data_IF_828001488758
#
_entry.id   IF_828001488758
#
_cell.length_a   1.000
_cell.length_b   1.000
_cell.length_c   1.000
_cell.angle_alpha   90.00
_cell.angle_beta   90.00
_cell.angle_gamma   90.00
#
_symmetry.space_group_name_H-M   'P 1'
#
loop_
_entity.id
_entity.type
_entity.pdbx_description
1 polymer ?
#
# COMPACT_ATOMS: atom_id res chain seq x y z
N UNK A 1 -37.34 74.01 -6.66
CA UNK A 1 -37.19 73.84 -8.02
C UNK A 1 -35.43 73.75 -7.84
N UNK A 2 -34.86 73.03 -8.26
CA UNK A 2 -35.19 71.95 -10.03
C UNK A 2 -34.99 70.28 -9.98
N UNK A 3 -35.40 69.62 -10.39
CA UNK A 3 -35.47 68.27 -10.93
C UNK A 3 -34.41 68.40 -11.70
N UNK A 4 -33.03 67.17 -11.80
CA UNK A 4 -32.29 66.88 -12.68
C UNK A 4 -32.35 65.25 -12.48
N UNK A 5 -33.08 64.08 -13.71
CA UNK A 5 -33.17 62.79 -14.26
C UNK A 5 -32.24 63.08 -14.42
N UNK A 6 -31.13 61.60 -14.17
CA UNK A 6 -30.42 61.03 -15.28
C UNK A 6 -30.61 59.45 -15.55
N UNK A 7 -30.81 59.39 -16.52
CA UNK A 7 -31.00 58.01 -17.12
C UNK A 7 -29.79 56.97 -17.10
N UNK A 8 -29.80 55.79 -16.53
CA UNK A 8 -28.91 55.12 -16.24
C UNK A 8 -29.46 53.45 -16.48
N UNK A 9 -29.85 53.14 -17.45
CA UNK A 9 -30.22 51.60 -17.67
C UNK A 9 -29.71 50.97 -18.56
N UNK A 10 -28.48 51.09 -19.45
CA UNK A 10 -28.23 50.02 -20.65
C UNK A 10 -26.78 48.77 -19.73
N UNK A 11 -26.05 49.49 -18.92
CA UNK A 11 -24.65 48.70 -18.89
C UNK A 11 -24.77 47.55 -18.24
N UNK A 12 -25.75 46.87 -17.31
CA UNK A 12 -25.36 46.29 -16.73
C UNK A 12 -25.84 44.61 -17.78
N UNK A 13 -26.57 44.51 -18.40
CA UNK A 13 -26.81 43.35 -18.90
C UNK A 13 -25.57 42.71 -20.07
N UNK A 14 -24.66 43.67 -20.60
CA UNK A 14 -23.63 43.11 -21.34
C UNK A 14 -22.64 42.13 -20.85
N UNK A 15 -22.33 42.55 -19.10
CA UNK A 15 -21.03 41.78 -18.40
C UNK A 15 -21.50 40.69 -17.78
N UNK A 16 -23.01 40.35 -17.31
CA UNK A 16 -23.40 38.75 -17.12
C UNK A 16 -23.35 37.46 -17.99
N UNK A 17 -23.25 38.12 -19.57
CA UNK A 17 -23.61 36.98 -20.57
C UNK A 17 -22.16 36.67 -20.68
N UNK A 18 -21.12 37.43 -21.26
CA UNK A 18 -19.54 37.06 -20.72
C UNK A 18 -18.89 36.31 -19.71
N UNK A 19 -19.21 36.41 -18.81
CA UNK A 19 -18.97 35.59 -17.96
C UNK A 19 -19.46 34.33 -17.80
N UNK A 20 -20.97 34.29 -18.28
CA UNK A 20 -21.74 32.84 -18.17
C UNK A 20 -21.08 31.83 -19.19
N UNK A 21 -20.77 32.38 -20.36
CA UNK A 21 -19.84 31.90 -21.64
C UNK A 21 -18.90 31.35 -21.21
N UNK A 22 -18.32 32.08 -20.25
CA UNK A 22 -16.58 31.92 -19.99
C UNK A 22 -16.27 30.60 -19.52
N UNK A 23 -17.44 30.53 -18.14
CA UNK A 23 -17.77 29.52 -17.76
C UNK A 23 -17.96 28.22 -17.80
N UNK A 24 -18.75 28.39 -19.35
CA UNK A 24 -19.55 26.93 -19.61
C UNK A 24 -18.17 26.60 -20.58
N UNK A 25 -17.11 27.58 -21.35
CA UNK A 25 -15.90 27.24 -21.96
C UNK A 25 -15.18 26.58 -21.06
N UNK A 26 -14.72 26.32 -20.49
CA UNK A 26 -14.16 26.24 -19.31
C UNK A 26 -14.35 25.06 -18.32
N UNK A 27 -15.60 24.75 -18.39
CA UNK A 27 -16.21 23.40 -17.92
C UNK A 27 -16.03 22.36 -19.26
N UNK A 28 -16.21 22.73 -20.31
CA UNK A 28 -16.03 21.74 -21.18
C UNK A 28 -14.67 21.27 -21.84
N UNK A 29 -13.89 22.34 -21.11
CA UNK A 29 -12.49 21.69 -21.96
C UNK A 29 -12.01 20.81 -21.14
N UNK A 30 -12.21 20.87 -19.58
CA UNK A 30 -11.34 19.74 -18.85
C UNK A 30 -11.54 18.37 -19.13
N UNK A 31 -12.86 18.44 -19.34
CA UNK A 31 -12.55 16.86 -19.40
C UNK A 31 -12.63 16.66 -21.16
N UNK A 32 -12.32 17.45 -21.69
CA UNK A 32 -11.52 17.27 -23.30
C UNK A 32 -10.09 17.05 -23.33
N UNK A 33 -10.00 17.83 -21.73
CA UNK A 33 -7.90 17.48 -22.02
C UNK A 33 -7.87 16.00 -21.39
N UNK A 34 -8.56 15.97 -20.07
CA UNK A 34 -8.47 14.45 -19.76
C UNK A 34 -8.23 13.39 -20.56
N UNK A 35 -9.66 13.06 -21.82
CA UNK A 35 -9.17 12.20 -22.93
C UNK A 35 -8.36 12.46 -23.29
N UNK A 36 -7.92 13.81 -23.99
CA UNK A 36 -6.42 13.34 -24.55
C UNK A 36 -5.45 12.94 -24.29
N UNK A 37 -4.90 13.08 -22.93
CA UNK A 37 -3.91 12.90 -21.78
C UNK A 37 -3.88 11.21 -22.02
N UNK A 38 -4.88 11.08 -21.44
CA UNK A 38 -5.48 9.06 -21.15
C UNK A 38 -5.40 8.79 -22.72
N UNK A 39 -5.70 8.99 -24.20
CA UNK A 39 -5.18 8.17 -25.17
C UNK A 39 -4.07 8.88 -25.65
N UNK A 40 -3.09 9.57 -25.56
CA UNK A 40 -1.74 9.77 -25.76
C UNK A 40 -0.67 8.68 -24.97
N UNK A 41 -1.45 8.57 -23.41
CA UNK A 41 -0.49 7.26 -22.17
C UNK A 41 -1.04 6.14 -23.13
N UNK A 42 -1.65 5.82 -23.91
CA UNK A 42 -2.39 4.20 -24.51
C UNK A 42 -1.17 4.26 -25.64
N UNK A 43 -1.75 5.26 -26.11
CA UNK A 43 -0.94 5.52 -27.84
C UNK A 43 0.96 5.46 -27.52
N UNK A 44 1.45 5.88 -26.38
CA UNK A 44 2.81 5.52 -26.00
C UNK A 44 2.94 4.26 -25.20
N UNK A 45 1.74 3.45 -24.74
CA UNK A 45 1.98 1.92 -24.19
C UNK A 45 1.96 1.24 -25.20
N UNK A 46 0.83 1.77 -26.32
CA UNK A 46 0.88 0.84 -27.32
C UNK A 46 2.66 0.56 -28.23
N UNK A 47 3.00 1.10 -28.11
CA UNK A 47 4.61 1.67 -28.75
C UNK A 47 5.69 0.82 -28.24
N UNK A 48 5.50 1.01 -26.56
CA UNK A 48 6.36 0.15 -25.92
C UNK A 48 5.84 -1.00 -25.40
N UNK A 49 4.98 -1.73 -25.82
CA UNK A 49 4.43 -3.07 -26.10
C UNK A 49 4.73 -3.82 -24.71
N UNK A 50 5.32 -3.29 -24.09
CA UNK A 50 5.47 -4.55 -22.17
C UNK A 50 5.78 -3.31 -21.15
N UNK A 51 5.27 -3.96 -19.97
CA UNK A 51 5.92 -3.53 -18.79
C UNK A 51 6.68 -4.17 -17.93
N UNK A 52 7.92 -3.81 -17.15
CA UNK A 52 8.28 -4.64 -16.27
C UNK A 52 8.07 -4.63 -14.62
N UNK A 53 7.52 -5.22 -13.96
CA UNK A 53 6.84 -5.01 -12.43
C UNK A 53 8.23 -6.09 -11.63
N UNK A 54 8.37 -5.44 -10.91
CA UNK A 54 9.01 -5.92 -9.43
C UNK A 54 7.98 -5.85 -8.71
N UNK A 55 8.05 -7.04 -7.28
CA UNK A 55 6.89 -6.98 -6.43
C UNK A 55 7.06 -7.72 -5.18
N UNK A 56 6.67 -7.45 -4.28
CA UNK A 56 6.95 -8.49 -2.75
C UNK A 56 5.75 -9.10 -2.48
N UNK A 57 4.65 -8.96 -3.37
CA UNK A 57 3.20 -9.30 -3.12
C UNK A 57 3.45 -10.88 -3.67
N UNK A 58 2.50 -12.26 -3.28
CA UNK A 58 2.35 -13.30 -3.63
C UNK A 58 2.35 -13.90 -4.83
N UNK A 59 3.33 -14.28 -5.39
CA UNK A 59 3.19 -14.79 -7.23
C UNK A 59 1.86 -14.96 -7.40
N UNK A 60 1.08 -16.09 -6.93
CA UNK A 60 -0.17 -16.42 -7.22
C UNK A 60 -1.10 -14.86 -7.37
N UNK A 61 -1.25 -13.85 -6.70
CA UNK A 61 -1.82 -12.48 -6.43
C UNK A 61 -1.27 -11.69 -7.97
N UNK A 62 -0.07 -11.96 -7.60
CA UNK A 62 0.62 -11.42 -9.08
C UNK A 62 0.38 -11.14 -9.95
N UNK A 63 0.68 -12.74 -10.06
CA UNK A 63 0.51 -13.23 -11.81
C UNK A 63 -1.60 -13.14 -12.11
N UNK A 64 -2.11 -13.09 -11.06
CA UNK A 64 -3.74 -12.89 -11.79
C UNK A 64 -3.85 -11.04 -11.75
N UNK A 65 -3.50 -10.76 -11.14
CA UNK A 65 -3.32 -9.07 -11.21
C UNK A 65 -2.71 -8.76 -12.79
N UNK A 66 -1.56 -8.98 -13.37
CA UNK A 66 -0.74 -9.03 -14.48
C UNK A 66 -1.80 -9.68 -15.56
N UNK A 67 -2.44 -10.93 -15.20
CA UNK A 67 -3.19 -11.56 -16.04
C UNK A 67 -4.03 -10.17 -16.84
N UNK A 68 -5.25 -9.87 -15.65
CA UNK A 68 -6.18 -9.35 -15.59
C UNK A 68 -5.58 -7.71 -16.38
N UNK A 69 -4.76 -7.08 -16.15
CA UNK A 69 -4.52 -6.39 -17.01
C UNK A 69 -3.81 -6.14 -18.28
N UNK A 70 -3.29 -7.76 -19.11
CA UNK A 70 -3.43 -7.81 -20.03
C UNK A 70 -4.20 -8.06 -21.06
N UNK A 71 -5.11 -8.31 -20.11
CA UNK A 71 -6.65 -8.89 -20.84
C UNK A 71 -7.45 -7.31 -20.96
N UNK A 72 -7.40 -6.27 -20.53
CA UNK A 72 -7.40 -5.17 -20.03
C UNK A 72 -7.35 -4.54 -21.05
N UNK A 73 -5.58 -4.93 -21.73
CA UNK A 73 -4.95 -3.85 -22.95
C UNK A 73 -3.94 -4.69 -23.21
N UNK A 74 -4.38 -5.28 -24.58
CA UNK A 74 -3.65 -6.98 -25.21
C UNK A 74 -2.79 -7.14 -25.86
N UNK A 75 -2.60 -5.06 -26.11
CA UNK A 75 -1.56 -4.87 -26.69
C UNK A 75 0.13 -4.71 -25.66
N UNK A 76 -0.10 -4.90 -24.63
CA UNK A 76 0.89 -5.22 -23.24
C UNK A 76 1.27 -6.48 -22.71
N UNK A 77 2.39 -6.46 -22.86
CA UNK A 77 3.10 -7.98 -22.06
C UNK A 77 3.69 -7.29 -20.36
N UNK A 78 2.68 -8.22 -19.15
CA UNK A 78 4.10 -7.93 -18.20
C UNK A 78 5.10 -8.69 -17.96
N UNK A 79 6.20 -8.15 -17.77
CA UNK A 79 7.37 -9.51 -17.15
C UNK A 79 7.24 -9.12 -15.86
N UNK A 80 6.91 -10.14 -15.22
CA UNK A 80 7.08 -10.26 -13.55
C UNK A 80 7.93 -10.69 -12.84
N UNK A 81 8.81 -9.87 -11.93
CA UNK A 81 9.52 -10.33 -11.08
C UNK A 81 9.17 -9.86 -9.69
N UNK A 82 8.75 -11.47 -8.86
CA UNK A 82 8.71 -11.42 -7.55
C UNK A 82 9.94 -12.10 -6.43
N UNK A 83 10.19 -10.83 -5.31
CA UNK A 83 10.97 -11.82 -4.65
C UNK A 83 10.38 -10.93 -3.29
N UNK A 84 11.17 -11.31 -1.83
CA UNK A 84 10.70 -10.27 -0.46
C UNK A 84 11.58 -9.53 -0.52
N UNK A 85 10.79 -8.50 0.19
CA UNK A 85 11.59 -6.65 0.74
C UNK A 85 13.09 -6.40 0.65
N UNK A 86 13.64 -7.07 1.32
CA UNK A 86 15.27 -7.06 1.43
C UNK A 86 16.18 -7.28 0.43
N UNK A 87 15.59 -9.18 -0.45
CA UNK A 87 16.57 -9.58 -1.91
C UNK A 87 15.99 -8.09 -2.95
N UNK A 88 14.28 -7.42 -3.02
CA UNK A 88 14.21 -6.96 -3.95
C UNK A 88 14.87 -5.18 -4.15
N UNK A 89 15.05 -5.08 -3.28
CA UNK A 89 15.66 -3.68 -2.69
C UNK A 89 17.48 -3.81 -2.68
N UNK A 90 17.91 -4.62 -2.44
CA UNK A 90 19.08 -5.15 -3.03
C UNK A 90 19.44 -5.23 -4.92
N UNK A 91 18.58 -6.21 -5.54
CA UNK A 91 17.98 -6.01 -6.61
C UNK A 91 18.21 -4.82 -7.18
N UNK A 92 17.47 -3.96 -7.26
CA UNK A 92 17.43 -2.44 -7.38
C UNK A 92 18.48 -2.14 -7.80
N UNK A 93 18.91 -1.71 -6.10
CA UNK A 93 20.20 -0.99 -5.95
C UNK A 93 21.56 -1.63 -6.61
N UNK A 94 21.62 -2.79 -6.95
CA UNK A 94 22.50 -3.46 -7.63
C UNK A 94 22.57 -2.94 -9.64
N UNK A 95 21.41 -3.17 -9.84
CA UNK A 95 21.21 -2.94 -10.73
C UNK A 95 21.40 -1.36 -11.31
N UNK A 96 21.07 -0.26 -10.41
CA UNK A 96 21.47 1.19 -10.01
C UNK A 96 22.72 1.41 -10.51
N UNK A 97 23.66 0.63 -9.44
CA UNK A 97 24.98 0.60 -9.15
C UNK A 97 25.74 0.25 -10.51
N UNK A 98 25.04 -0.64 -11.31
CA UNK A 98 25.61 -1.17 -12.77
C UNK A 98 24.59 0.06 -13.95
N UNK A 99 24.15 0.99 -13.50
CA UNK A 99 23.45 2.11 -14.55
C UNK A 99 22.52 1.44 -15.56
N UNK A 100 21.94 0.50 -14.75
CA UNK A 100 20.88 -0.26 -15.46
C UNK A 100 19.53 0.17 -14.30
N UNK A 101 18.52 0.25 -15.20
CA UNK A 101 16.91 0.01 -15.08
C UNK A 101 16.29 -1.35 -15.87
N UNK A 102 15.94 -2.09 -15.00
CA UNK A 102 15.36 -3.62 -15.62
C UNK A 102 14.36 -3.13 -14.88
N UNK A 103 13.59 -2.53 -14.53
CA UNK A 103 12.11 -2.43 -14.09
C UNK A 103 11.30 -0.71 -14.31
N UNK A 104 10.03 -1.11 -14.61
CA UNK A 104 9.32 0.22 -14.90
C UNK A 104 8.46 0.17 -13.43
N UNK A 105 8.17 -0.70 -12.87
CA UNK A 105 6.73 -0.23 -11.88
C UNK A 105 7.35 -0.94 -10.53
N UNK A 106 7.51 -0.81 -9.72
CA UNK A 106 7.50 -1.73 -8.23
C UNK A 106 6.46 -1.37 -7.22
N UNK A 107 6.42 -2.53 -6.46
CA UNK A 107 5.08 -2.69 -5.43
C UNK A 107 5.96 -3.24 -4.31
N UNK A 108 6.63 -2.30 -3.28
CA UNK A 108 7.54 -2.81 -2.35
C UNK A 108 6.70 -2.66 -0.87
N UNK A 109 7.69 -2.20 0.08
CA UNK A 109 7.45 -1.98 1.55
C UNK A 109 7.92 -0.99 1.68
N UNK A 110 7.27 -0.39 2.99
CA UNK A 110 7.34 1.44 3.12
C UNK A 110 8.92 1.71 3.41
N UNK A 111 10.04 0.84 4.04
CA UNK A 111 10.93 1.12 4.08
C UNK A 111 12.31 0.95 3.24
N UNK A 112 11.53 0.50 1.70
CA UNK A 112 12.25 0.82 0.28
C UNK A 112 12.09 2.18 -0.14
N UNK A 113 10.79 3.03 0.65
CA UNK A 113 11.33 4.32 0.11
C UNK A 113 11.97 5.13 0.00
N UNK A 114 12.69 5.49 1.23
CA UNK A 114 13.83 6.32 1.42
C UNK A 114 15.03 5.65 0.63
N UNK A 115 15.28 4.43 1.02
CA UNK A 115 16.68 4.48 0.08
C UNK A 115 16.33 4.74 -1.46
N UNK A 116 15.49 4.41 -2.13
CA UNK A 116 15.23 4.77 -3.73
C UNK A 116 15.01 6.52 -3.61
N UNK A 117 14.51 6.96 -3.17
CA UNK A 117 14.43 8.57 -3.28
C UNK A 117 16.01 8.62 -3.12
N UNK A 118 16.73 8.52 -2.02
CA UNK A 118 17.83 9.19 -1.70
C UNK A 118 18.79 8.74 -2.91
N UNK A 119 18.86 7.55 -3.37
CA UNK A 119 19.57 7.53 -4.97
C UNK A 119 18.82 8.23 -6.38
N UNK A 120 17.60 8.57 -6.15
CA UNK A 120 17.00 9.26 -7.47
C UNK A 120 16.60 8.29 -8.08
N UNK A 121 16.17 7.35 -7.57
CA UNK A 121 16.03 5.97 -8.33
C UNK A 121 14.46 5.91 -8.66
N UNK A 122 13.82 6.50 -8.21
CA UNK A 122 12.00 7.06 -8.78
C UNK A 122 11.70 8.23 -9.25
N UNK A 123 10.82 8.07 -10.50
CA UNK A 123 10.02 9.06 -10.45
C UNK A 123 8.81 9.56 -9.99
N UNK A 124 9.08 11.03 -10.18
CA UNK A 124 7.79 11.46 -10.01
C UNK A 124 6.01 11.46 -10.97
N UNK A 125 5.13 11.14 -9.98
CA UNK A 125 3.80 10.56 -11.07
C UNK A 125 2.53 10.58 -9.94
N UNK A 126 1.98 11.69 -10.21
CA UNK A 126 0.64 11.37 -9.59
C UNK A 126 -0.59 10.81 -10.64
N UNK A 127 -0.92 9.78 -10.44
CA UNK A 127 -1.94 9.00 -10.62
C UNK A 127 -3.29 9.58 -10.25
N UNK A 128 -4.16 9.83 -11.21
CA UNK A 128 -5.64 10.81 -11.41
C UNK A 128 -6.78 9.77 -10.26
N UNK A 129 -6.04 8.76 -9.95
CA UNK A 129 -6.52 7.42 -9.06
C UNK A 129 -6.29 8.13 -7.45
N UNK A 130 -5.36 8.80 -7.71
CA UNK A 130 -4.72 9.32 -5.46
C UNK A 130 -6.20 10.00 -5.24
N UNK A 131 -7.11 10.69 -5.98
CA UNK A 131 -8.01 11.45 -5.47
C UNK A 131 -8.92 10.72 -4.43
N UNK A 132 -8.69 9.41 -4.72
CA UNK A 132 -10.04 8.39 -4.28
C UNK A 132 -8.86 7.81 -3.21
N UNK A 133 -7.94 7.85 -2.82
CA UNK A 133 -7.31 7.54 -1.61
C UNK A 133 -7.03 8.71 -1.00
N UNK A 134 -6.69 8.21 0.90
CA UNK A 134 -6.49 8.92 2.03
C UNK A 134 -5.36 9.73 1.88
N UNK A 135 -4.82 10.56 1.61
CA UNK A 135 -3.64 12.00 1.62
C UNK A 135 -2.40 10.90 2.42
N UNK A 136 -2.69 10.69 3.40
CA UNK A 136 -1.89 10.40 4.33
C UNK A 136 -1.15 9.04 4.05
N UNK A 137 -1.55 8.03 2.76
CA UNK A 137 -1.32 7.04 1.89
C UNK A 137 -1.07 7.67 0.03
N UNK A 138 -0.72 9.29 -0.19
CA UNK A 138 -0.22 9.64 -1.19
C UNK A 138 1.15 10.06 -0.67
N UNK A 139 2.30 10.20 -1.20
CA UNK A 139 3.33 11.15 -1.41
C UNK A 139 3.37 12.53 -2.03
N UNK A 140 3.31 13.72 -1.08
CA UNK A 140 3.19 14.98 -1.85
C UNK A 140 3.77 15.41 -2.99
N UNK A 141 5.16 14.96 -2.97
CA UNK A 141 5.95 14.83 -4.57
C UNK A 141 5.71 13.71 -5.61
N UNK A 142 4.99 12.77 -5.26
CA UNK A 142 4.36 11.95 -5.61
C UNK A 142 5.24 10.86 -6.16
N UNK A 143 6.37 10.51 -5.64
CA UNK A 143 7.57 9.41 -5.57
C UNK A 143 6.12 7.79 -5.57
N UNK A 144 5.28 8.11 -4.73
CA UNK A 144 4.80 7.05 -4.33
C UNK A 144 3.34 6.77 -3.84
N UNK A 145 2.84 5.66 -3.82
CA UNK A 145 1.18 6.01 -3.69
C UNK A 145 1.03 4.47 -3.04
N UNK A 146 0.55 3.98 -2.06
CA UNK A 146 0.13 3.37 -1.54
C UNK A 146 -0.72 2.14 -2.25
N UNK A 147 -0.67 1.37 -2.85
CA UNK A 147 -1.42 0.22 -3.56
C UNK A 147 -2.16 -0.53 -2.28
N UNK A 148 -1.83 -1.01 -1.12
CA UNK A 148 -2.57 -2.11 -0.34
C UNK A 148 -2.00 -1.37 1.37
N UNK A 149 -2.48 -1.69 1.97
CA UNK A 149 -1.77 -1.56 3.51
C UNK A 149 -2.04 -3.08 4.12
N UNK A 150 -1.43 -3.43 5.66
CA UNK A 150 -1.42 -4.84 5.97
C UNK A 150 -1.66 -4.36 7.60
N UNK A 151 -2.06 -5.00 8.22
CA UNK A 151 -2.03 -4.78 10.07
C UNK A 151 -1.41 -5.90 10.30
N UNK A 152 -0.24 -5.23 11.07
CA UNK A 152 0.43 -6.50 12.52
C UNK A 152 -0.73 -6.59 13.44
N UNK A 153 -1.28 -7.67 13.45
CA UNK A 153 -1.72 -8.61 14.51
C UNK A 153 -0.88 -9.58 15.29
N UNK A 154 -1.80 -9.80 16.20
CA UNK A 154 -1.40 -11.36 16.92
C UNK A 154 -1.84 -12.34 16.40
N UNK A 155 -1.86 -13.73 15.84
CA UNK A 155 -2.71 -14.54 15.93
C UNK A 155 -2.34 -15.53 16.44
N UNK A 156 -3.07 -16.39 16.13
CA UNK A 156 -3.00 -18.08 17.31
C UNK A 156 -3.66 -19.17 16.80
N UNK A 157 -2.84 -20.29 17.03
CA UNK A 157 -3.61 -21.10 16.85
C UNK A 157 -4.92 -21.70 17.64
N UNK A 158 -5.98 -21.98 17.19
CA UNK A 158 -6.82 -21.76 17.73
C UNK A 158 -6.98 -23.29 18.62
N UNK A 159 -6.53 -24.75 18.42
CA UNK A 159 -6.08 -25.85 19.05
C UNK A 159 -5.27 -25.49 20.29
N UNK A 160 -4.17 -25.11 19.66
CA UNK A 160 -3.23 -24.68 21.24
C UNK A 160 -3.41 -23.88 22.32
N UNK A 161 -4.49 -22.34 21.73
CA UNK A 161 -4.71 -21.69 22.96
C UNK A 161 -6.65 -21.15 22.92
N UNK A 162 -6.90 -21.28 23.63
CA UNK A 162 -8.36 -20.85 23.60
C UNK A 162 -8.45 -19.44 23.60
N UNK A 163 -9.86 -18.87 23.21
CA UNK A 163 -9.86 -17.61 22.79
C UNK A 163 -9.84 -16.97 24.18
N UNK A 164 -10.40 -17.26 25.26
CA UNK A 164 -10.28 -16.36 26.63
C UNK A 164 -8.67 -15.77 27.25
N UNK A 165 -8.11 -16.83 26.60
CA UNK A 165 -6.02 -17.13 26.96
C UNK A 165 -5.45 -16.33 26.42
N UNK A 166 -5.74 -15.80 25.08
CA UNK A 166 -5.41 -15.02 24.09
C UNK A 166 -4.96 -13.49 24.66
N UNK A 167 -3.42 -13.29 24.36
CA UNK A 167 -3.03 -11.66 24.75
C UNK A 167 -4.51 -10.71 24.09
N UNK A 168 -4.76 -9.94 25.24
CA UNK A 168 -5.35 -8.98 24.59
C UNK A 168 -4.84 -7.16 24.23
N UNK A 169 -3.81 -7.25 24.70
CA UNK A 169 -3.07 -6.04 24.63
C UNK A 169 -1.14 -6.57 24.53
N UNK A 170 -0.28 -5.31 24.15
CA UNK A 170 1.05 -5.61 24.24
C UNK A 170 1.55 -6.11 25.46
N UNK A 171 0.90 -5.76 26.42
CA UNK A 171 1.85 -5.61 28.05
C UNK A 171 1.62 -7.31 28.46
N UNK A 172 0.00 -7.77 27.75
CA UNK A 172 -0.21 -9.00 28.27
C UNK A 172 0.35 -10.51 27.39
N UNK A 173 1.12 -9.57 26.01
CA UNK A 173 1.66 -10.87 25.19
C UNK A 173 3.44 -10.95 26.02
N UNK A 174 3.85 -9.89 26.71
CA UNK A 174 5.28 -9.99 27.59
C UNK A 174 5.02 -10.76 28.65
N UNK A 175 4.22 -11.55 29.07
CA UNK A 175 3.69 -12.85 30.06
C UNK A 175 4.78 -14.03 30.08
N UNK A 176 5.16 -14.17 30.95
CA UNK A 176 6.50 -15.24 30.75
C UNK A 176 5.92 -16.57 30.39
N UNK A 177 4.80 -16.64 30.35
CA UNK A 177 3.90 -18.07 29.85
C UNK A 177 4.37 -18.33 28.83
N UNK A 178 4.63 -17.38 27.64
CA UNK A 178 5.06 -17.01 26.14
C UNK A 178 6.34 -17.30 26.14
N UNK A 179 7.69 -17.40 26.71
CA UNK A 179 8.32 -17.86 26.71
C UNK A 179 8.90 -19.11 26.10
N UNK A 180 10.29 -18.56 25.21
CA UNK A 180 10.33 -20.11 24.73
C UNK A 180 10.18 -21.11 23.39
N UNK A 181 10.55 -20.02 22.74
CA UNK A 181 9.54 -20.54 20.92
C UNK A 181 7.81 -20.25 20.83
N UNK A 182 7.40 -19.79 22.33
CA UNK A 182 5.86 -19.66 22.38
C UNK A 182 5.43 -18.47 21.22
N UNK A 183 5.98 -17.56 20.30
CA UNK A 183 5.77 -16.67 19.62
C UNK A 183 6.73 -16.46 18.40
N UNK A 184 6.22 -16.39 17.30
CA UNK A 184 6.98 -16.20 15.92
C UNK A 184 6.84 -14.62 15.86
N UNK A 185 8.04 -14.03 15.46
CA UNK A 185 7.85 -12.98 14.89
C UNK A 185 9.00 -12.57 13.76
N UNK A 186 8.83 -12.06 12.62
CA UNK A 186 9.63 -11.41 11.43
C UNK A 186 10.93 -10.97 11.26
N UNK A 187 11.79 -11.50 11.06
CA UNK A 187 13.00 -10.77 11.25
C UNK A 187 12.88 -9.32 10.15
N UNK A 188 11.93 -9.33 9.08
CA UNK A 188 11.98 -7.96 8.79
C UNK A 188 10.38 -7.53 9.08
N UNK A 189 10.52 -7.15 10.58
CA UNK A 189 9.32 -6.30 11.12
C UNK A 189 9.68 -4.94 11.21
N UNK A 190 10.28 -4.12 9.96
CA UNK A 190 11.05 -2.97 10.06
C UNK A 190 9.90 -1.81 10.29
N UNK A 191 8.35 -2.07 9.69
CA UNK A 191 7.02 -1.70 9.66
C UNK A 191 6.48 -1.50 11.12
N UNK A 192 6.34 -2.46 11.13
CA UNK A 192 6.20 -3.03 13.13
C UNK A 192 6.84 -1.81 14.17
N UNK A 193 7.67 -2.11 14.07
CA UNK A 193 8.64 -0.86 14.57
C UNK A 193 8.85 0.09 14.63
N UNK A 194 8.57 0.75 13.89
CA UNK A 194 8.46 1.86 13.50
C UNK A 194 7.22 2.74 13.71
N UNK A 195 5.99 2.15 12.92
CA UNK A 195 4.52 1.94 13.75
C UNK A 195 4.72 2.71 15.12
N UNK A 196 5.20 1.12 15.97
CA UNK A 196 5.29 1.72 17.52
C UNK A 196 6.08 2.75 18.06
N UNK A 197 7.01 3.10 17.82
CA UNK A 197 8.21 3.99 17.84
C UNK A 197 7.23 5.26 17.23
N UNK A 198 6.69 5.18 16.16
CA UNK A 198 5.74 6.42 16.26
C UNK A 198 4.49 6.84 17.26
N UNK A 199 3.96 5.46 17.80
CA UNK A 199 2.84 5.70 18.33
C UNK A 199 3.31 6.21 19.95
N UNK A 200 4.16 5.77 20.27
CA UNK A 200 4.21 5.30 21.91
C UNK A 200 5.57 6.38 22.46
N UNK A 201 6.49 6.89 21.28
CA UNK A 201 7.79 7.09 21.18
C UNK A 201 8.54 6.55 21.62
N UNK A 202 9.82 6.00 20.91
CA UNK A 202 11.30 5.69 20.48
C UNK A 202 11.47 4.93 22.12
N UNK A 203 11.60 5.64 22.88
CA UNK A 203 12.23 4.96 24.16
C UNK A 203 11.30 3.74 24.72
N UNK A 204 10.06 4.16 24.98
CA UNK A 204 8.94 2.75 25.31
C UNK A 204 8.69 1.83 24.05
N UNK A 205 9.17 2.12 22.82
CA UNK A 205 9.28 0.89 21.66
C UNK A 205 10.27 -0.04 21.75
N UNK A 206 11.63 1.07 22.30
CA UNK A 206 12.64 -0.17 22.39
C UNK A 206 12.39 -0.73 23.55
N UNK A 207 11.81 -0.54 24.49
CA UNK A 207 11.98 -1.18 25.95
C UNK A 207 11.14 -2.46 25.41
N UNK A 208 9.93 -2.02 24.95
CA UNK A 208 9.08 -3.25 24.89
C UNK A 208 9.89 -4.21 23.94
N UNK A 209 10.48 -3.56 22.60
CA UNK A 209 10.63 -5.01 21.75
C UNK A 209 12.08 -5.89 22.39
N UNK A 210 12.63 -4.97 23.80
CA UNK A 210 13.69 -5.87 24.46
C UNK A 210 13.10 -6.63 24.91
N UNK A 211 12.28 -6.39 26.06
CA UNK A 211 10.92 -7.43 26.70
C UNK A 211 10.42 -8.38 25.54
N UNK A 212 9.90 -8.11 24.75
CA UNK A 212 9.73 -9.33 23.66
C UNK A 212 10.58 -10.19 23.35
N UNK A 213 11.65 -9.33 23.38
CA UNK A 213 13.12 -10.32 22.68
C UNK A 213 13.26 -11.50 23.81
N UNK A 214 13.22 -10.58 25.34
CA UNK A 214 13.52 -12.04 26.51
C UNK A 214 12.22 -12.57 26.51
N UNK A 215 11.50 -13.12 25.96
CA UNK A 215 10.92 -14.23 25.79
C UNK A 215 11.02 -15.60 24.71
N UNK A 216 12.19 -15.19 24.15
CA UNK A 216 13.27 -16.30 23.22
C UNK A 216 12.11 -16.23 21.87
N UNK A 217 11.56 -15.40 21.39
CA UNK A 217 10.61 -16.02 19.96
C UNK A 217 10.98 -16.82 18.88
N UNK A 218 10.55 -17.40 18.23
CA UNK A 218 10.84 -18.10 17.10
C UNK A 218 11.55 -16.95 15.96
N UNK A 219 12.31 -16.38 15.84
CA UNK A 219 12.59 -15.24 14.18
C UNK A 219 12.58 -15.97 13.27
N UNK A 220 12.04 -15.73 12.57
CA UNK A 220 11.63 -16.33 11.20
C UNK A 220 11.65 -15.59 9.71
N UNK A 221 11.69 -15.39 8.84
CA UNK A 221 11.50 -14.81 7.70
C UNK A 221 10.38 -14.59 7.04
N UNK A 222 9.43 -13.67 6.74
CA UNK A 222 8.68 -14.26 5.43
C UNK A 222 7.27 -14.34 6.49
N UNK A 223 5.87 -13.86 5.91
CA UNK A 223 4.56 -13.77 6.92
C UNK A 223 4.10 -15.15 6.03
N UNK A 224 4.10 -15.73 4.96
CA UNK A 224 2.96 -16.67 4.20
C UNK A 224 3.82 -18.27 4.99
N UNK A 225 4.89 -18.26 5.15
CA UNK A 225 5.45 -19.61 5.56
C UNK A 225 5.03 -19.59 7.29
N UNK A 226 5.85 -18.69 7.76
CA UNK A 226 5.27 -18.41 9.41
C UNK A 226 3.91 -18.71 9.99
N UNK A 227 2.57 -18.59 9.31
CA UNK A 227 1.33 -18.19 9.36
C UNK A 227 1.19 -20.24 8.99
N UNK A 228 1.73 -20.55 7.98
CA UNK A 228 1.92 -22.21 7.72
C UNK A 228 2.35 -22.79 8.85
N UNK A 229 3.18 -22.60 9.01
CA UNK A 229 3.91 -23.10 10.80
C UNK A 229 2.84 -23.16 11.84
N UNK A 230 2.42 -21.75 12.05
CA UNK A 230 0.91 -21.39 12.80
C UNK A 230 0.24 -22.60 12.86
N UNK A 231 -0.42 -22.28 11.73
CA UNK A 231 -1.11 -23.75 11.21
C UNK A 231 -1.13 -24.98 11.78
N UNK A 232 0.30 -25.32 11.66
CA UNK A 232 0.72 -27.06 11.48
C UNK A 232 0.53 -26.92 12.80
N UNK A 233 0.95 -25.89 14.36
CA UNK A 233 0.98 -25.56 15.49
C UNK A 233 2.81 -25.78 16.25
N UNK A 234 3.45 -25.32 15.32
CA UNK A 234 4.69 -25.15 15.69
C UNK A 234 5.13 -24.29 16.83
N UNK A 235 3.94 -22.95 17.12
CA UNK A 235 4.30 -21.77 18.16
C UNK A 235 2.58 -21.82 18.05
N UNK A 236 2.39 -21.52 19.82
CA UNK A 236 0.83 -20.75 19.55
C UNK A 236 0.72 -19.75 19.37
N UNK A 237 1.60 -18.78 18.81
CA UNK A 237 1.66 -17.24 19.28
C UNK A 237 2.19 -16.95 17.76
N UNK A 238 1.63 -15.82 16.87
CA UNK A 238 2.30 -15.02 15.60
C UNK A 238 1.60 -13.51 15.76
N UNK A 239 2.78 -12.76 15.27
CA UNK A 239 3.23 -11.11 15.05
C UNK A 239 3.11 -11.48 13.51
N UNK A 240 1.77 -11.50 13.10
CA UNK A 240 1.69 -11.40 11.16
C UNK A 240 1.07 -10.38 10.51
N UNK A 241 0.93 -10.42 9.35
CA UNK A 241 -0.28 -9.66 8.76
C UNK A 241 -1.17 -10.41 8.81
N UNK A 242 -2.76 -9.69 9.04
CA UNK A 242 -4.30 -10.30 9.78
C UNK A 242 -4.69 -10.56 8.27
N UNK A 243 -4.51 -10.24 7.20
CA UNK A 243 -4.73 -10.65 5.90
C UNK A 243 -4.24 -12.17 5.43
N UNK A 244 -2.96 -12.04 5.63
CA UNK A 244 -2.37 -13.73 5.72
C UNK A 244 -3.07 -14.87 6.37
N UNK A 245 -3.56 -14.21 7.92
CA UNK A 245 -4.19 -15.49 9.04
C UNK A 245 -5.80 -15.43 8.41
N UNK A 246 -6.07 -14.43 8.00
CA UNK A 246 -7.47 -14.02 7.42
C UNK A 246 -7.71 -15.20 6.69
N UNK A 247 -7.05 -15.31 5.65
CA UNK A 247 -6.83 -16.29 4.10
C UNK A 247 -6.80 -17.91 4.48
N UNK A 248 -5.90 -17.94 5.97
CA UNK A 248 -6.22 -19.10 6.37
C UNK A 248 -6.95 -19.94 6.67
N UNK A 249 -7.70 -18.34 7.91
CA UNK A 249 -9.25 -18.69 8.73
C UNK A 249 -10.46 -18.95 8.03
N UNK A 250 -10.40 -18.37 6.90
CA UNK A 250 -11.41 -18.04 5.88
C UNK A 250 -11.34 -19.83 4.93
N UNK A 251 -10.22 -21.12 5.18
CA UNK A 251 -10.21 -21.56 4.07
C UNK A 251 -10.47 -23.14 5.55
N UNK A 252 -10.64 -22.81 7.01
CA UNK A 252 -11.20 -23.51 7.93
C UNK A 252 -9.83 -24.09 8.44
N UNK A 253 -8.70 -23.23 8.61
CA UNK A 253 -7.35 -23.60 9.10
C UNK A 253 -7.70 -23.10 10.27
N UNK A 254 -7.23 -23.93 11.40
CA UNK A 254 -7.44 -23.54 12.93
C UNK A 254 -6.79 -22.40 13.41
N UNK A 255 -6.72 -21.83 13.09
CA UNK A 255 -6.34 -20.03 13.25
C UNK A 255 -7.11 -19.00 13.15
N UNK A 256 -7.04 -18.03 14.18
CA UNK A 256 -7.44 -16.56 14.40
C UNK A 256 -6.92 -15.55 14.83
N UNK A 257 -7.37 -14.08 14.63
CA UNK A 257 -6.50 -13.33 15.02
C UNK A 257 -6.77 -12.06 15.83
N UNK A 258 -6.68 -11.16 16.56
CA UNK A 258 -6.82 -9.84 17.23
C UNK A 258 -5.68 -9.33 16.73
N UNK A 259 -6.23 -7.58 16.43
CA UNK A 259 -5.04 -6.39 16.60
C UNK A 259 -4.72 -6.31 18.68
N UNK A 260 -3.61 -6.02 18.49
CA UNK A 260 -3.17 -5.31 19.73
C UNK A 260 -3.33 -3.90 19.35
N UNK A 261 -3.75 -3.05 19.81
CA UNK A 261 -3.79 -1.80 19.74
C UNK A 261 -2.83 -0.69 20.25
N UNK A 262 -2.25 0.19 19.57
CA UNK A 262 -2.92 0.25 17.85
C UNK A 262 -1.92 -0.86 17.80
N UNK A 263 -2.66 -1.36 16.53
CA UNK A 263 -2.35 -1.89 15.39
C UNK A 263 -1.83 -1.10 14.81
N UNK A 264 -0.43 -1.24 14.12
CA UNK A 264 0.45 -1.18 13.13
C UNK A 264 0.06 -1.39 12.12
N UNK A 265 -0.47 -0.41 10.99
CA UNK A 265 -0.58 -0.67 9.69
C UNK A 265 0.66 0.08 8.64
N UNK A 266 1.26 -1.53 8.17
CA UNK A 266 2.35 -1.03 7.16
C UNK A 266 2.00 -0.73 5.70
N UNK A 267 2.38 -0.17 5.17
CA UNK A 267 2.28 0.65 3.85
C UNK A 267 3.25 0.00 2.73
N UNK A 268 2.39 -0.34 1.81
CA UNK A 268 3.06 -0.93 0.65
C UNK A 268 2.76 -0.62 -1.10
N UNK A 269 3.76 0.57 -1.20
CA UNK A 269 3.72 1.42 -1.54
C UNK A 269 3.94 1.09 -3.14
N UNK A 270 3.45 1.46 -4.05
CA UNK A 270 3.57 1.34 -5.50
C UNK A 270 4.31 2.60 -6.11
N UNK A 271 5.28 2.46 -6.89
CA UNK A 271 6.69 3.03 -7.19
C UNK A 271 6.88 3.23 -9.24
N UNK A 272 7.26 4.03 -9.32
CA UNK A 272 7.98 3.96 -10.79
C UNK A 272 9.30 4.33 -10.66
N UNK A 273 10.16 4.06 -11.63
CA UNK A 273 11.38 4.02 -11.66
C UNK A 273 11.53 5.29 -12.26
N UNK A 274 12.92 6.26 -11.86
CA UNK A 274 13.11 7.34 -12.60
C UNK A 274 13.47 6.87 -14.07
N UNK A 275 13.89 6.13 -14.76
CA UNK A 275 14.34 5.60 -16.24
C UNK A 275 13.73 4.57 -16.38
N UNK A 276 12.46 4.44 -16.02
CA UNK A 276 11.73 3.17 -16.40
C UNK A 276 11.90 2.89 -18.39
N UNK A 277 12.46 2.13 -18.54
CA UNK A 277 12.47 1.48 -19.93
C UNK A 277 10.82 1.63 -20.77
N UNK A 278 9.88 1.66 -20.13
CA UNK A 278 8.68 1.62 -20.68
C UNK A 278 7.49 2.51 -19.90
N UNK A 279 7.95 3.97 -19.94
CA UNK A 279 7.07 5.07 -19.19
C UNK A 279 5.96 5.03 -19.27
N UNK A 280 5.21 4.97 -20.43
CA UNK A 280 4.17 5.08 -21.04
C UNK A 280 3.01 3.99 -20.13
N UNK A 281 3.71 2.75 -20.51
CA UNK A 281 3.22 1.46 -19.88
C UNK A 281 3.34 1.72 -18.47
N UNK A 282 3.89 2.11 -17.38
CA UNK A 282 4.49 1.96 -16.35
C UNK A 282 3.46 2.69 -15.68
N UNK A 283 2.71 4.17 -16.14
CA UNK A 283 1.83 5.18 -15.92
C UNK A 283 0.50 4.25 -15.46
N UNK A 284 0.43 3.59 -17.36
CA UNK A 284 -1.09 2.74 -17.35
C UNK A 284 -1.13 1.73 -16.80
N UNK A 285 0.18 0.72 -15.99
CA UNK A 285 -0.21 -0.13 -14.95
C UNK A 285 -0.13 0.41 -13.63
N UNK A 286 0.20 1.74 -13.42
CA UNK A 286 0.16 2.21 -12.00
C UNK A 286 -1.51 2.67 -11.80
N UNK A 287 -1.96 3.47 -13.03
CA UNK A 287 -3.08 3.88 -13.05
C UNK A 287 -4.27 2.57 -12.68
N UNK A 288 -3.37 1.54 -13.50
CA UNK A 288 -4.50 0.22 -13.02
C UNK A 288 -4.59 0.00 -11.91
N UNK A 289 -3.82 -0.23 -11.34
CA UNK A 289 -3.61 -1.06 -9.80
C UNK A 289 -3.97 0.07 -8.55
N UNK A 290 -4.19 1.25 -8.80
CA UNK A 290 -4.92 2.24 -8.15
C UNK A 290 -6.47 2.49 -8.43
N UNK A 291 -6.94 1.53 -9.94
CA UNK A 291 -8.22 2.03 -10.33
C UNK A 291 -9.27 1.08 -9.42
N UNK A 292 -10.24 1.80 -9.54
CA UNK A 292 -11.36 0.91 -8.61
C UNK A 292 -11.33 -0.70 -9.11
N UNK A 293 -10.68 -1.33 -10.42
CA UNK A 293 -10.68 -2.46 -10.65
C UNK A 293 -9.79 -3.40 -10.23
N UNK A 294 -8.62 -2.46 -9.86
CA UNK A 294 -7.32 -2.95 -9.77
C UNK A 294 -7.81 -3.31 -7.65
N UNK A 295 -8.50 -2.55 -7.31
CA UNK A 295 -8.49 -2.07 -5.93
C UNK A 295 -9.75 -3.96 -5.53
N UNK A 296 -10.84 -3.33 -6.22
CA UNK A 296 -11.69 -4.69 -6.28
C UNK A 296 -11.12 -6.01 -6.21
N UNK A 297 -9.72 -6.44 -7.15
CA UNK A 297 -9.28 -7.53 -6.86
C UNK A 297 -8.20 -7.85 -5.57
N UNK A 298 -7.53 -6.84 -5.20
CA UNK A 298 -7.16 -7.13 -3.57
C UNK A 298 -8.17 -6.95 -2.57
N UNK A 299 -9.75 -6.58 -2.99
CA UNK A 299 -10.03 -6.88 -2.04
C UNK A 299 -10.82 -8.80 -2.22
N UNK A 300 -11.23 -9.20 -3.89
CA UNK A 300 -10.70 -10.47 -3.23
C UNK A 300 -10.13 -11.57 -3.15
N UNK A 301 -8.80 -10.78 -2.91
CA UNK A 301 -7.54 -11.07 -2.49
C UNK A 301 -7.70 -11.46 -0.79
N UNK A 302 -8.71 -11.10 0.11
CA UNK A 302 -8.64 -10.45 1.09
C UNK A 302 -7.50 -9.55 1.73
N UNK A 303 -7.02 -8.53 0.64
CA UNK A 303 -5.98 -7.49 1.17
C UNK A 303 -6.69 -6.14 1.59
N UNK A 304 -6.65 -5.45 2.23
CA UNK A 304 -6.76 -3.87 2.52
C UNK A 304 -6.39 -2.96 1.37
N UNK A 305 -7.72 -2.52 0.71
CA UNK A 305 -7.61 -1.81 -0.57
C UNK A 305 -7.38 -0.74 0.43
N UNK A 306 -6.87 0.50 -0.73
CA UNK A 306 -6.52 2.08 0.07
C UNK A 306 -7.76 2.90 -0.63
N UNK A 307 -8.43 2.36 -1.27
CA UNK A 307 -9.66 3.58 -2.15
C UNK A 307 -10.74 3.31 -1.08
N UNK A 308 -11.58 4.79 -0.89
CA UNK A 308 -12.39 5.26 0.21
C UNK A 308 -13.56 4.38 -0.82
N UNK A 309 -13.69 4.01 -2.15
CA UNK A 309 -15.09 3.60 -2.54
C UNK A 309 -14.80 2.02 -2.65
N UNK A 310 -13.59 1.37 -1.97
CA UNK A 310 -13.43 -0.33 -2.28
C UNK A 310 -13.26 -0.48 -0.47
N UNK A 311 -14.22 -0.85 0.20
CA UNK A 311 -14.41 -1.36 1.35
C UNK A 311 -13.79 -3.30 1.29
N UNK A 312 -12.81 -3.49 2.31
CA UNK A 312 -12.10 -4.37 2.74
C UNK A 312 -13.23 -5.67 2.93
N UNK A 313 -12.79 -7.14 2.77
CA UNK A 313 -13.63 -8.17 3.14
C UNK A 313 -12.52 -9.61 3.34
N UNK A 314 -13.05 -9.71 4.99
CA UNK A 314 -13.93 -9.51 5.53
C UNK A 314 -13.94 -8.34 5.87
N UNK A 315 -14.92 -6.87 6.39
CA UNK A 315 -14.52 -5.79 6.86
C UNK A 315 -13.67 -5.81 8.50
N UNK A 316 -13.45 -7.53 9.08
CA UNK A 316 -12.60 -7.11 10.00
C UNK A 316 -10.91 -6.71 9.33
N UNK A 317 -10.83 -6.93 8.78
CA UNK A 317 -9.52 -6.57 8.47
C UNK A 317 -8.80 -5.12 8.79
N UNK A 318 -9.69 -4.19 8.07
CA UNK A 318 -9.28 -2.88 8.67
C UNK A 318 -10.34 -2.18 9.72
N UNK A 319 -11.45 -2.77 9.99
CA UNK A 319 -12.70 -2.22 11.22
C UNK A 319 -12.90 -2.46 12.61
N UNK A 320 -13.10 -1.94 13.67
CA UNK A 320 -13.15 -2.45 14.77
C UNK A 320 -12.10 -2.58 15.87
N UNK A 321 -10.84 -1.81 15.39
CA UNK A 321 -9.73 -1.48 16.22
C UNK A 321 -9.00 -0.25 15.89
N UNK A 322 -8.50 0.53 16.60
CA UNK A 322 -7.63 1.89 16.38
C UNK A 322 -6.19 0.94 15.98
N UNK A 323 -5.59 1.80 14.89
CA UNK A 323 -4.20 1.82 14.13
C UNK A 323 -3.73 2.87 14.54
N UNK A 324 -2.16 2.66 13.85
CA UNK A 324 -1.16 3.62 13.41
C UNK A 324 -0.79 3.47 11.88
N UNK A 325 -0.86 3.90 11.18
CA UNK A 325 -0.11 3.87 9.69
C UNK A 325 1.16 4.24 10.11
N UNK A 326 2.56 3.39 9.40
CA UNK A 326 3.60 3.72 9.31
C UNK A 326 4.10 4.57 8.71
N UNK A 327 5.22 5.42 8.73
CA UNK A 327 5.83 6.54 7.76
C UNK A 327 6.88 5.88 6.94
N UNK A 328 6.23 5.49 5.58
CA UNK A 328 7.44 4.72 4.40
C UNK A 328 8.69 6.18 4.59
N UNK A 329 8.89 6.89 4.49
CA UNK A 329 9.41 7.87 4.18
C UNK A 329 10.41 8.27 6.03
N UNK A 330 9.97 7.35 7.25
CA UNK A 330 11.04 7.52 8.11
C UNK A 330 12.66 7.14 7.57
N UNK A 331 13.23 7.82 8.13
CA UNK A 331 14.91 7.87 7.96
C UNK A 331 15.31 6.66 9.12
N UNK A 332 14.57 6.34 10.10
CA UNK A 332 15.31 6.03 11.43
C UNK A 332 14.17 4.59 11.51
N UNK A 333 13.98 3.79 10.76
CA UNK A 333 13.76 2.30 10.60
C UNK A 333 14.45 1.62 12.03
N UNK A 334 15.57 1.59 11.89
CA UNK A 334 16.17 1.15 13.02
C UNK A 334 16.61 1.71 14.23
#
# INVERSE_FOLDING_TARGET
MTTFRIEGGIWMALGSIMWKRAIVLVVLILPALCCAQDAKLIEGAKKEGQVVYYTTMTLDQSKHTTDQFEKKYPFLKVTLFRTGGGPLLNKILTEARGGRFDWDVVVGRGEMVIPLIDRKLLASYRSPESKMIDAQLVDDEGYWTAYYVNSYVLGWNTKLVKREDVPKTYDALLNPRWKGGQISLDTEAYGMVEGLKRAWGREKAIAYFKRLAALDPVLKRGNTERVQLLVAGEYPLIIAYNQTIQRMTSRGAPVDWLALEPAVTQVNPVMIAAKAPHPNAARLFYDYLLSKEGQEQLRGYQRIPVRKDVEPDPPRLFRGFKYTIENPECRDYL
#
